data_IF_952094696459
#
_entry.id   IF_952094696459
#
_cell.length_a   1.000
_cell.length_b   1.000
_cell.length_c   1.000
_cell.angle_alpha   90.00
_cell.angle_beta   90.00
_cell.angle_gamma   90.00
#
_symmetry.space_group_name_H-M   'P 1'
#
loop_
_entity.id
_entity.type
_entity.pdbx_description
1 polymer ?
#
# COMPACT_ATOMS: atom_id res chain seq x y z
N UNK A 1 -4.96 4.19 -4.73
CA UNK A 1 -4.79 4.93 -5.47
C UNK A 1 -3.27 4.69 -5.46
N UNK A 2 -2.40 4.79 -6.48
CA UNK A 2 -1.47 3.79 -6.26
C UNK A 2 -0.33 4.48 -7.02
N UNK A 3 -0.45 6.50 -7.08
CA UNK A 3 0.48 6.93 -7.78
C UNK A 3 1.87 6.81 -7.54
N UNK A 4 2.66 6.73 -8.15
CA UNK A 4 4.58 6.94 -8.04
C UNK A 4 4.93 7.74 -8.46
N UNK A 5 5.64 8.56 -8.03
CA UNK A 5 6.50 9.60 -8.62
C UNK A 5 7.81 9.46 -8.72
N UNK A 6 8.22 9.36 -10.42
CA UNK A 6 9.61 8.83 -10.98
C UNK A 6 10.11 10.46 -10.74
N UNK A 7 11.34 10.18 -10.34
CA UNK A 7 12.58 11.28 -10.91
C UNK A 7 13.29 10.77 -12.06
N UNK A 8 13.95 12.19 -13.01
CA UNK A 8 14.41 11.67 -14.03
C UNK A 8 15.52 13.07 -14.11
N UNK A 9 16.71 13.07 -14.43
CA UNK A 9 17.24 14.28 -14.59
C UNK A 9 17.49 14.14 -16.07
N UNK A 10 16.77 15.55 -16.61
CA UNK A 10 17.11 15.92 -18.05
C UNK A 10 18.39 16.56 -18.13
N UNK A 11 18.98 16.30 -19.36
CA UNK A 11 19.72 17.62 -19.91
C UNK A 11 19.17 18.08 -21.32
N UNK A 12 19.35 19.48 -21.17
CA UNK A 12 18.90 20.08 -22.58
C UNK A 12 19.82 21.55 -22.13
N UNK A 13 19.96 22.47 -23.80
CA UNK A 13 19.72 23.81 -23.96
C UNK A 13 18.77 24.54 -24.10
N UNK A 14 19.31 25.91 -23.84
CA UNK A 14 18.02 26.99 -22.99
C UNK A 14 16.77 26.98 -23.52
N UNK A 15 16.00 27.24 -23.55
CA UNK A 15 14.87 28.06 -24.31
C UNK A 15 13.00 27.50 -24.18
N UNK A 16 12.83 27.77 -22.74
CA UNK A 16 10.92 28.24 -22.77
C UNK A 16 9.70 27.03 -22.93
N UNK A 17 8.79 26.80 -21.86
CA UNK A 17 7.76 26.37 -21.90
C UNK A 17 6.13 26.69 -22.60
N UNK A 18 5.92 25.33 -22.87
CA UNK A 18 4.36 25.37 -22.49
C UNK A 18 3.74 23.84 -23.81
N UNK A 19 3.37 22.58 -23.00
CA UNK A 19 3.09 21.73 -22.65
C UNK A 19 2.23 21.25 -24.24
N UNK A 20 2.84 19.92 -24.47
CA UNK A 20 2.38 18.28 -25.10
C UNK A 20 3.84 17.67 -25.42
N UNK A 21 4.18 16.58 -24.96
CA UNK A 21 5.12 15.79 -25.03
C UNK A 21 5.23 15.21 -26.11
N UNK A 22 6.47 14.83 -26.29
CA UNK A 22 6.42 13.67 -27.79
C UNK A 22 7.86 13.01 -27.69
N UNK A 23 7.97 11.73 -26.84
CA UNK A 23 8.66 10.70 -26.84
C UNK A 23 9.16 10.19 -27.69
N UNK A 24 10.93 10.21 -27.27
CA UNK A 24 11.34 9.61 -29.33
C UNK A 24 12.34 8.25 -28.71
N UNK A 25 12.90 7.75 -29.20
CA UNK A 25 13.86 6.92 -29.09
C UNK A 25 14.90 6.89 -30.26
N UNK A 26 16.55 6.99 -29.76
CA UNK A 26 17.46 7.03 -30.92
C UNK A 26 17.93 5.90 -31.28
N UNK A 27 18.78 5.63 -32.06
CA UNK A 27 19.46 4.26 -33.14
C UNK A 27 20.26 3.41 -31.72
N UNK A 28 20.48 4.31 -30.78
CA UNK A 28 21.23 4.02 -29.52
C UNK A 28 19.91 3.11 -28.19
N UNK A 29 18.96 3.32 -28.46
CA UNK A 29 17.94 2.74 -27.84
C UNK A 29 17.71 3.49 -26.72
N UNK A 30 18.00 4.79 -26.73
CA UNK A 30 18.21 5.92 -25.80
C UNK A 30 17.06 6.58 -25.53
N UNK A 31 15.81 6.88 -24.55
CA UNK A 31 14.75 7.84 -24.32
C UNK A 31 14.90 9.40 -24.40
N UNK A 32 14.55 10.22 -25.00
CA UNK A 32 14.11 11.53 -25.31
C UNK A 32 12.97 12.46 -25.33
N UNK A 33 12.70 13.26 -24.65
CA UNK A 33 11.47 13.92 -24.41
C UNK A 33 11.54 15.04 -25.16
N UNK A 34 10.62 15.89 -26.08
CA UNK A 34 10.49 16.87 -26.57
C UNK A 34 9.01 17.23 -25.85
N UNK A 35 9.33 18.85 -25.41
CA UNK A 35 8.86 19.39 -24.88
C UNK A 35 8.05 20.39 -25.77
N UNK A 36 6.55 20.43 -26.29
CA UNK A 36 6.21 21.51 -26.91
C UNK A 36 5.82 22.91 -26.56
N UNK A 37 6.27 24.04 -27.15
CA UNK A 37 6.39 24.98 -26.51
C UNK A 37 7.92 25.49 -26.43
N UNK A 38 8.98 24.77 -25.95
CA UNK A 38 11.06 24.44 -25.79
C UNK A 38 11.31 24.08 -27.33
N UNK A 39 10.41 24.85 -28.16
CA UNK A 39 11.03 25.00 -29.77
C UNK A 39 11.52 23.43 -30.21
N UNK A 40 12.37 23.24 -30.63
CA UNK A 40 13.12 21.97 -31.56
C UNK A 40 14.32 21.44 -30.46
N UNK A 41 14.13 21.47 -29.08
CA UNK A 41 14.87 21.09 -28.06
C UNK A 41 14.78 19.37 -27.65
N UNK A 42 15.69 18.47 -27.36
CA UNK A 42 15.51 17.25 -27.10
C UNK A 42 16.11 17.40 -25.76
N UNK A 43 14.98 16.32 -25.26
CA UNK A 43 16.00 16.02 -23.60
C UNK A 43 15.99 14.79 -23.45
N UNK A 44 17.46 14.43 -23.12
CA UNK A 44 17.59 12.97 -22.42
C UNK A 44 17.37 12.77 -21.51
N UNK A 45 16.56 11.41 -21.55
CA UNK A 45 16.27 10.78 -19.87
C UNK A 45 17.23 10.08 -18.86
N UNK A 46 18.00 10.72 -18.34
CA UNK A 46 18.34 9.65 -17.58
C UNK A 46 17.94 9.11 -16.27
N UNK A 47 17.65 8.14 -16.36
CA UNK A 47 17.25 7.23 -15.14
C UNK A 47 17.36 5.64 -14.20
N UNK A 48 17.22 5.49 -13.33
CA UNK A 48 17.71 3.92 -13.04
C UNK A 48 16.74 2.96 -14.00
N UNK A 49 17.45 1.49 -14.35
CA UNK A 49 17.18 0.78 -15.00
C UNK A 49 15.90 0.84 -14.55
N UNK A 50 15.33 0.46 -13.08
CA UNK A 50 14.18 0.08 -12.82
C UNK A 50 13.19 0.77 -13.00
N UNK A 51 13.24 2.37 -13.51
CA UNK A 51 12.16 3.23 -13.91
C UNK A 51 12.10 2.92 -15.39
N UNK A 52 12.97 2.75 -16.35
CA UNK A 52 12.60 2.50 -17.65
C UNK A 52 11.68 2.24 -18.71
N UNK A 53 11.57 0.62 -17.77
CA UNK A 53 10.20 0.06 -18.38
C UNK A 53 9.01 1.39 -18.32
N UNK A 54 8.87 2.50 -17.17
CA UNK A 54 7.80 3.16 -17.48
C UNK A 54 7.81 4.00 -18.78
N UNK A 55 8.91 4.65 -19.09
CA UNK A 55 9.07 5.68 -19.91
C UNK A 55 9.35 5.03 -21.58
N UNK A 56 9.28 3.43 -21.49
CA UNK A 56 9.27 2.69 -22.24
C UNK A 56 7.97 2.48 -22.78
N UNK A 57 7.56 2.80 -22.19
CA UNK A 57 5.63 2.18 -21.89
C UNK A 57 5.03 3.76 -22.55
N UNK A 58 5.69 4.69 -21.92
CA UNK A 58 5.10 5.78 -22.55
C UNK A 58 5.00 6.70 -23.99
N UNK A 59 6.32 5.44 -24.38
CA UNK A 59 6.79 6.03 -25.95
C UNK A 59 5.52 4.78 -26.78
N UNK A 60 5.62 4.09 -26.31
CA UNK A 60 4.46 2.67 -26.87
C UNK A 60 2.82 3.15 -27.30
N UNK A 61 2.44 3.73 -25.99
CA UNK A 61 1.33 4.58 -25.62
C UNK A 61 1.13 5.49 -26.82
N UNK A 62 2.41 6.26 -27.02
CA UNK A 62 1.53 7.22 -28.09
C UNK A 62 2.27 6.78 -29.17
N UNK A 63 3.08 6.10 -30.00
CA UNK A 63 3.64 5.58 -31.23
C UNK A 63 2.11 4.75 -31.41
N UNK A 64 1.52 3.84 -30.59
CA UNK A 64 0.16 3.25 -30.73
C UNK A 64 -0.89 4.25 -30.96
N UNK A 65 -0.97 5.16 -30.26
CA UNK A 65 -1.96 6.14 -30.72
C UNK A 65 -1.95 6.70 -31.76
N UNK A 66 -0.80 7.33 -31.93
CA UNK A 66 -0.68 7.48 -33.47
C UNK A 66 -0.58 7.43 -34.80
N UNK A 67 -0.59 5.94 -34.75
CA UNK A 67 -0.24 4.98 -35.89
C UNK A 67 -1.78 4.84 -35.99
N UNK A 68 -2.79 4.65 -34.70
CA UNK A 68 -4.23 3.93 -34.58
C UNK A 68 -5.06 5.20 -35.05
N UNK A 69 -4.81 6.62 -35.94
CA UNK A 69 -5.08 7.79 -35.97
C UNK A 69 -5.91 8.22 -34.60
N UNK A 70 -5.45 8.06 -33.43
CA UNK A 70 -6.37 8.93 -32.37
C UNK A 70 -7.56 8.08 -31.72
N UNK A 71 -7.68 6.86 -33.05
CA UNK A 71 -8.79 5.81 -32.04
C UNK A 71 -8.30 5.50 -30.80
N UNK A 72 -7.58 5.31 -29.94
CA UNK A 72 -7.37 5.59 -28.49
C UNK A 72 -7.47 6.45 -27.47
N UNK A 73 -8.31 6.49 -26.01
CA UNK A 73 -7.94 7.67 -25.76
C UNK A 73 -6.61 8.02 -24.54
N UNK A 74 -6.31 9.22 -24.98
CA UNK A 74 -5.05 9.78 -24.44
C UNK A 74 -5.79 9.75 -22.76
N UNK A 75 -6.51 9.25 -22.41
CA UNK A 75 -7.50 9.51 -20.96
C UNK A 75 -6.71 7.95 -20.66
N UNK A 76 -6.31 6.93 -20.95
CA UNK A 76 -5.59 5.39 -20.94
C UNK A 76 -4.15 5.75 -20.59
N UNK A 77 -3.70 6.51 -21.13
CA UNK A 77 -1.94 6.55 -21.50
C UNK A 77 -1.75 6.35 -19.01
N UNK A 78 -0.59 5.52 -19.51
CA UNK A 78 0.18 4.85 -18.03
C UNK A 78 0.53 6.17 -17.12
N UNK A 79 0.92 7.06 -17.95
CA UNK A 79 1.54 8.72 -17.87
C UNK A 79 0.21 9.81 -17.32
N UNK A 80 0.26 10.20 -16.19
CA UNK A 80 -1.48 10.97 -16.00
C UNK A 80 -0.90 12.33 -15.50
N UNK A 81 0.70 13.01 -15.27
CA UNK A 81 1.47 14.37 -15.57
C UNK A 81 2.73 14.01 -15.48
N UNK A 82 3.42 14.86 -15.35
CA UNK A 82 4.24 15.24 -14.99
C UNK A 82 4.71 16.68 -14.96
N UNK A 83 6.02 17.06 -14.24
CA UNK A 83 6.64 18.36 -13.95
C UNK A 83 8.21 18.51 -13.61
N UNK A 84 8.36 19.91 -14.81
CA UNK A 84 9.86 20.20 -14.46
C UNK A 84 10.08 21.07 -13.31
N UNK A 85 11.14 20.44 -12.88
CA UNK A 85 11.90 21.57 -11.92
C UNK A 85 12.67 21.18 -11.60
N UNK A 86 13.24 22.80 -11.56
CA UNK A 86 15.00 23.09 -11.75
C UNK A 86 15.07 22.75 -10.60
N UNK A 87 16.21 22.15 -9.96
CA UNK A 87 16.85 22.45 -8.41
C UNK A 87 18.01 22.81 -8.30
N UNK A 88 18.37 23.01 -7.35
CA UNK A 88 19.61 23.70 -7.10
C UNK A 88 20.89 22.32 -6.63
N UNK A 89 21.50 22.75 -7.69
CA UNK A 89 23.04 21.68 -7.06
C UNK A 89 23.58 22.06 -5.60
N UNK A 90 24.46 21.05 -4.77
CA UNK A 90 25.51 21.20 -3.53
C UNK A 90 26.77 21.47 -4.13
N UNK A 91 27.07 21.69 -5.24
CA UNK A 91 28.05 21.64 -6.09
C UNK A 91 28.90 23.28 -6.00
N UNK A 92 30.03 23.74 -6.01
CA UNK A 92 29.97 25.23 -6.63
C UNK A 92 30.40 25.38 -7.71
N UNK A 93 29.99 25.89 -8.87
CA UNK A 93 30.18 26.18 -9.90
C UNK A 93 29.34 27.27 -10.64
N UNK A 94 29.28 26.98 -12.41
CA UNK A 94 28.33 27.97 -13.32
C UNK A 94 26.56 27.54 -12.79
N UNK A 95 25.86 28.33 -12.63
CA UNK A 95 24.66 27.94 -11.90
C UNK A 95 23.73 26.74 -13.39
N UNK A 96 24.01 26.70 -14.41
CA UNK A 96 23.45 26.12 -15.28
C UNK A 96 24.00 24.49 -15.52
N UNK A 97 25.62 24.38 -14.83
CA UNK A 97 26.30 23.41 -14.55
C UNK A 97 26.02 22.75 -13.31
N UNK A 98 25.82 23.29 -11.96
CA UNK A 98 25.39 22.87 -10.72
C UNK A 98 23.74 22.22 -10.74
N UNK A 99 22.57 23.04 -12.03
CA UNK A 99 21.65 22.90 -10.67
C UNK A 99 21.48 21.99 -12.41
N UNK A 100 20.38 21.28 -11.79
CA UNK A 100 19.47 19.96 -12.49
C UNK A 100 18.32 20.08 -12.66
N UNK A 101 17.86 20.20 -13.63
CA UNK A 101 16.46 19.72 -14.24
C UNK A 101 16.11 18.48 -14.02
N UNK A 102 14.94 18.16 -13.40
CA UNK A 102 14.05 17.20 -12.61
C UNK A 102 12.89 17.36 -13.60
N UNK A 103 13.04 15.71 -13.94
CA UNK A 103 11.02 15.04 -14.52
C UNK A 103 10.65 14.78 -13.46
N UNK A 104 9.57 15.12 -12.60
CA UNK A 104 8.60 14.20 -11.90
C UNK A 104 7.24 13.84 -12.94
N UNK A 105 7.39 12.51 -13.21
CA UNK A 105 6.41 11.83 -13.45
C UNK A 105 5.06 11.35 -12.60
N UNK A 106 4.04 11.27 -12.93
CA UNK A 106 2.99 10.36 -12.08
C UNK A 106 2.02 9.64 -12.79
N UNK A 107 2.32 8.16 -12.37
CA UNK A 107 1.66 7.49 -12.84
C UNK A 107 0.86 6.88 -12.59
N UNK A 108 -0.53 6.08 -13.35
CA UNK A 108 -1.61 5.28 -12.45
C UNK A 108 -0.87 3.85 -13.06
N UNK A 109 -0.75 3.27 -12.04
CA UNK A 109 -0.29 1.61 -11.87
C UNK A 109 -1.60 0.59 -12.58
N UNK A 110 -2.86 1.24 -12.43
CA UNK A 110 -3.60 0.07 -12.71
C UNK A 110 -3.89 0.06 -14.27
N UNK A 111 -2.98 0.93 -14.89
CA UNK A 111 -3.03 1.21 -16.53
C UNK A 111 -1.86 0.16 -16.90
N UNK A 112 -1.40 -0.23 -16.14
CA UNK A 112 -0.33 -1.81 -16.83
C UNK A 112 -0.77 -2.95 -16.96
N UNK A 113 -1.71 -3.18 -16.46
CA UNK A 113 -2.36 -4.89 -16.89
C UNK A 113 -3.73 -4.25 -17.36
N UNK A 114 -4.22 -5.72 -18.45
CA UNK A 114 -5.24 -5.32 -19.04
C UNK A 114 -6.54 -5.08 -18.47
N UNK A 115 -6.48 -5.46 -17.21
CA UNK A 115 -7.95 -6.36 -16.18
C UNK A 115 -7.74 -4.78 -15.30
N UNK A 116 -6.76 -4.40 -15.01
CA UNK A 116 -6.55 -3.12 -13.99
C UNK A 116 -7.16 -1.53 -15.58
N UNK A 117 -6.86 -1.87 -16.53
CA UNK A 117 -7.02 -1.09 -17.53
C UNK A 117 -8.85 -0.96 -17.55
N UNK A 118 -8.88 -2.48 -17.76
CA UNK A 118 -10.87 -2.23 -17.51
C UNK A 118 -11.59 -1.99 -16.68
N UNK A 119 -10.92 -1.83 -15.39
CA UNK A 119 -11.81 -1.27 -14.30
C UNK A 119 -11.41 0.35 -14.22
N UNK A 120 -10.36 0.99 -14.61
CA UNK A 120 -10.25 2.45 -14.88
C UNK A 120 -11.43 2.90 -16.57
N UNK A 121 -11.75 1.77 -17.32
CA UNK A 121 -11.91 1.77 -18.23
C UNK A 121 -14.10 1.93 -17.83
N UNK A 122 -14.26 1.26 -17.14
CA UNK A 122 -15.59 1.25 -16.37
C UNK A 122 -15.88 2.00 -15.40
N UNK A 123 -14.76 2.64 -14.38
CA UNK A 123 -14.94 3.60 -13.61
C UNK A 123 -15.24 5.09 -14.56
N UNK A 124 -14.39 5.30 -15.92
CA UNK A 124 -14.46 6.25 -16.37
C UNK A 124 -15.97 6.41 -17.70
N UNK A 125 -16.25 5.17 -18.10
CA UNK A 125 -17.90 4.99 -19.01
C UNK A 125 -18.67 5.34 -17.75
N UNK A 126 -18.44 4.97 -16.76
CA UNK A 126 -19.79 5.25 -15.52
C UNK A 126 -20.24 6.55 -15.52
N UNK A 127 -18.73 7.21 -15.02
CA UNK A 127 -18.94 8.57 -15.16
C UNK A 127 -19.46 9.49 -16.30
N UNK A 128 -19.06 8.83 -17.62
CA UNK A 128 -19.59 9.82 -18.94
C UNK A 128 -20.69 9.33 -18.74
N UNK A 129 -21.08 8.73 -18.91
CA UNK A 129 -22.97 8.17 -18.78
C UNK A 129 -23.92 9.03 -18.12
N UNK A 130 -23.19 9.38 -16.35
CA UNK A 130 -23.69 10.02 -15.51
C UNK A 130 -23.34 11.56 -16.17
N UNK A 131 -22.54 11.58 -16.34
CA UNK A 131 -22.99 13.06 -16.90
C UNK A 131 -23.51 13.50 -17.84
N UNK A 132 -23.94 12.40 -19.08
CA UNK A 132 -24.79 12.22 -19.95
C UNK A 132 -26.53 12.34 -20.05
N UNK A 133 -26.25 11.58 -18.99
CA UNK A 133 -27.89 11.39 -18.04
C UNK A 133 -28.12 12.49 -17.83
N UNK A 134 -27.61 13.40 -17.32
CA UNK A 134 -27.64 14.70 -16.34
C UNK A 134 -28.10 15.84 -17.70
N UNK A 135 -27.20 15.55 -18.55
CA UNK A 135 -27.35 16.78 -19.48
C UNK A 135 -28.62 16.77 -20.09
N UNK A 136 -28.97 15.16 -20.66
CA UNK A 136 -30.19 15.15 -21.20
C UNK A 136 -31.16 15.21 -20.77
N UNK A 137 -31.26 15.60 -19.31
CA UNK A 137 -32.72 15.80 -18.33
C UNK A 137 -32.98 17.09 -19.03
N UNK A 138 -32.03 17.99 -19.00
CA UNK A 138 -32.46 19.26 -18.82
C UNK A 138 -33.66 19.55 -20.88
N UNK A 139 -34.27 20.42 -21.28
CA UNK A 139 -35.34 19.76 -22.05
C UNK A 139 -34.89 21.25 -23.57
N UNK A 140 -34.15 22.38 -22.96
CA UNK A 140 -33.80 22.95 -23.48
C UNK A 140 -31.95 23.24 -23.47
N UNK A 141 -31.05 22.24 -24.43
CA UNK A 141 -30.24 21.86 -24.68
C UNK A 141 -29.33 23.55 -26.12
N UNK A 142 -28.88 23.99 -25.39
CA UNK A 142 -27.98 25.34 -26.02
C UNK A 142 -26.68 24.65 -27.40
N UNK A 143 -26.41 24.88 -28.09
CA UNK A 143 -25.28 24.72 -29.19
C UNK A 143 -24.45 24.16 -28.83
N UNK A 144 -23.63 25.02 -27.49
CA UNK A 144 -22.63 24.63 -26.45
C UNK A 144 -22.91 23.01 -26.32
N UNK A 145 -23.84 22.73 -25.81
CA UNK A 145 -24.43 21.72 -24.81
C UNK A 145 -24.07 20.24 -25.98
N UNK A 146 -24.62 20.95 -26.76
CA UNK A 146 -24.83 19.60 -28.01
C UNK A 146 -23.14 19.15 -28.41
N UNK A 147 -22.10 20.71 -28.78
CA UNK A 147 -21.02 20.62 -28.84
C UNK A 147 -20.25 19.23 -27.47
N UNK A 148 -20.61 19.85 -26.45
CA UNK A 148 -20.14 18.47 -25.48
C UNK A 148 -21.01 17.07 -25.14
N UNK A 149 -21.91 17.41 -25.50
CA UNK A 149 -22.71 15.81 -25.76
C UNK A 149 -21.66 14.72 -26.46
N UNK A 150 -21.15 15.49 -27.98
CA UNK A 150 -20.78 15.19 -29.20
C UNK A 150 -19.09 14.08 -28.42
N UNK A 151 -18.42 15.54 -28.09
CA UNK A 151 -17.07 15.09 -27.03
C UNK A 151 -16.98 14.17 -26.50
N UNK A 152 -17.94 14.24 -25.48
CA UNK A 152 -18.11 12.99 -24.59
C UNK A 152 -18.49 11.53 -25.04
N UNK A 153 -19.28 11.49 -25.94
CA UNK A 153 -19.70 10.23 -27.19
C UNK A 153 -18.43 9.72 -28.11
N UNK A 154 -17.98 10.76 -28.70
CA UNK A 154 -16.32 10.70 -28.93
C UNK A 154 -15.31 10.26 -28.26
N UNK A 155 -15.78 10.26 -27.13
CA UNK A 155 -14.72 10.15 -25.77
C UNK A 155 -14.94 8.44 -25.34
N UNK A 156 -16.22 8.31 -25.60
CA UNK A 156 -17.15 6.81 -24.87
C UNK A 156 -16.47 5.85 -25.83
N UNK A 157 -16.64 6.37 -26.82
CA UNK A 157 -16.03 5.62 -28.53
C UNK A 157 -14.71 4.93 -28.30
N UNK A 158 -13.91 5.73 -28.25
CA UNK A 158 -12.50 5.84 -27.86
C UNK A 158 -11.92 4.99 -26.33
N UNK A 159 -12.65 5.32 -25.27
CA UNK A 159 -12.31 4.21 -24.49
C UNK A 159 -12.09 2.78 -24.32
N UNK A 160 -13.36 2.70 -25.14
CA UNK A 160 -13.94 1.04 -25.46
C UNK A 160 -12.76 0.85 -26.17
N UNK A 161 -12.02 1.28 -26.90
CA UNK A 161 -10.52 0.75 -27.62
C UNK A 161 -9.32 1.02 -26.84
N UNK A 162 -8.82 0.19 -25.25
CA UNK A 162 -8.14 0.43 -24.89
C UNK A 162 -6.70 0.09 -25.50
N UNK A 163 -5.43 0.65 -24.78
CA UNK A 163 -3.78 0.52 -25.28
C UNK A 163 -3.81 -1.18 -24.98
N UNK A 164 -3.12 -2.13 -25.65
CA UNK A 164 -2.50 -3.42 -25.67
C UNK A 164 -1.93 -3.24 -24.21
N UNK A 165 -1.91 -4.06 -23.40
CA UNK A 165 -1.58 -4.36 -22.26
C UNK A 165 -1.14 -5.47 -21.89
N UNK A 166 -0.19 -6.31 -21.37
CA UNK A 166 0.08 -7.34 -20.38
C UNK A 166 -1.38 -7.90 -19.84
N UNK A 167 -1.51 -9.09 -19.91
CA UNK A 167 -2.54 -10.05 -19.19
C UNK A 167 -1.70 -9.81 -17.58
N UNK A 168 -2.73 -9.61 -16.43
CA UNK A 168 -2.41 -10.42 -15.19
C UNK A 168 -3.26 -10.01 -14.55
N UNK A 169 -3.71 -11.62 -14.20
CA UNK A 169 -5.42 -11.84 -13.59
C UNK A 169 -5.17 -11.10 -12.44
N UNK A 170 -6.27 -10.07 -12.10
CA UNK A 170 -6.25 -10.02 -10.68
C UNK A 170 -6.77 -11.34 -9.49
N UNK A 171 -6.05 -10.80 -8.14
CA UNK A 171 -6.00 -11.72 -7.33
C UNK A 171 -7.43 -11.77 -6.81
N UNK A 172 -7.62 -13.59 -6.96
CA UNK A 172 -8.68 -14.37 -7.28
C UNK A 172 -8.18 -15.48 -5.99
N UNK A 173 -9.05 -14.46 -4.47
CA UNK A 173 -8.95 -15.89 -3.68
C UNK A 173 -9.96 -17.10 -3.67
N UNK A 174 -10.07 -17.98 -2.79
CA UNK A 174 -10.83 -19.60 -2.67
C UNK A 174 -11.94 -18.61 -1.29
N UNK A 175 -12.69 -18.21 -1.77
CA UNK A 175 -13.83 -17.75 -0.19
C UNK A 175 -13.78 -18.56 0.50
N UNK A 176 -13.84 -19.57 0.54
CA UNK A 176 -13.53 -20.43 1.59
C UNK A 176 -12.03 -21.01 2.03
N UNK A 177 -11.70 -20.15 2.04
CA UNK A 177 -9.94 -19.69 2.75
C UNK A 177 -9.82 -18.46 3.39
N UNK A 178 -9.39 -18.40 4.53
CA UNK A 178 -9.43 -17.02 5.34
C UNK A 178 -7.92 -17.39 6.06
N UNK A 179 -7.70 -16.12 6.35
CA UNK A 179 -6.03 -16.24 7.21
C UNK A 179 -6.11 -15.01 8.41
N UNK A 180 -6.32 -15.90 9.31
CA UNK A 180 -6.43 -15.03 10.94
C UNK A 180 -5.45 -14.49 11.64
N UNK A 181 -5.97 -13.26 12.08
CA UNK A 181 -4.42 -12.97 12.52
C UNK A 181 -4.61 -12.94 14.02
N UNK A 182 -4.21 -13.28 14.80
CA UNK A 182 -3.77 -12.87 16.14
C UNK A 182 -3.42 -12.19 16.80
N UNK A 183 -3.01 -11.47 17.35
CA UNK A 183 -2.34 -10.28 18.55
C UNK A 183 -2.61 -11.08 19.88
N UNK A 184 -1.00 -11.19 20.60
CA UNK A 184 -0.85 -11.24 22.06
C UNK A 184 0.62 -10.98 22.26
N UNK A 185 0.58 -11.26 24.23
CA UNK A 185 1.41 -10.40 24.96
C UNK A 185 2.67 -10.25 24.59
N UNK A 186 3.31 -12.11 24.26
CA UNK A 186 4.07 -12.59 24.47
C UNK A 186 4.62 -12.67 23.05
N UNK A 187 4.24 -12.96 22.32
CA UNK A 187 4.35 -12.57 20.47
C UNK A 187 3.31 -11.51 19.59
N UNK A 188 4.09 -10.50 19.44
CA UNK A 188 3.18 -9.59 18.63
C UNK A 188 2.05 -10.30 17.83
N UNK A 189 2.07 -11.51 16.90
CA UNK A 189 0.89 -11.50 15.86
C UNK A 189 1.38 -13.63 15.57
N UNK A 190 0.06 -13.88 15.75
CA UNK A 190 0.17 -15.76 15.19
C UNK A 190 -0.94 -15.84 14.25
N UNK A 191 -0.50 -16.15 12.81
CA UNK A 191 -1.22 -16.08 12.02
C UNK A 191 -1.89 -17.63 11.84
N UNK A 192 -3.19 -18.23 11.21
CA UNK A 192 -3.86 -19.54 11.14
C UNK A 192 -4.73 -19.17 9.68
N UNK A 193 -4.36 -20.19 8.89
CA UNK A 193 -4.90 -20.30 7.67
C UNK A 193 -5.87 -21.37 7.97
N UNK A 194 -7.36 -21.10 7.36
CA UNK A 194 -8.34 -21.96 7.75
C UNK A 194 -9.03 -22.28 6.97
N UNK A 195 -9.92 -23.06 6.18
CA UNK A 195 -10.61 -23.75 5.19
C UNK A 195 -11.78 -23.98 6.45
N UNK A 196 -12.53 -22.83 5.69
CA UNK A 196 -14.15 -22.45 6.89
C UNK A 196 -15.25 -23.52 6.27
N UNK A 197 -15.46 -24.13 5.01
CA UNK A 197 -15.89 -24.99 4.77
C UNK A 197 -15.65 -26.46 5.30
N UNK A 198 -14.28 -26.55 4.97
CA UNK A 198 -14.06 -28.03 5.98
C UNK A 198 -14.00 -28.02 7.42
N UNK A 199 -14.21 -27.00 7.33
CA UNK A 199 -13.29 -26.47 9.34
C UNK A 199 -12.23 -26.89 9.84
N UNK A 200 -11.19 -26.90 8.52
CA UNK A 200 -9.79 -27.27 9.42
C UNK A 200 -9.24 -26.13 8.89
N UNK A 201 -8.15 -26.45 9.45
CA UNK A 201 -6.66 -25.77 9.74
C UNK A 201 -5.16 -25.76 9.32
N UNK A 202 -5.39 -25.35 7.84
CA UNK A 202 -4.23 -25.60 6.82
C UNK A 202 -2.70 -25.56 7.62
N UNK A 203 -2.59 -24.14 8.16
CA UNK A 203 -1.08 -23.93 8.62
C UNK A 203 -1.21 -22.83 9.72
N UNK A 204 -0.39 -23.58 10.92
CA UNK A 204 -0.31 -22.12 11.67
C UNK A 204 1.12 -21.32 11.55
N UNK A 205 1.38 -20.15 11.44
CA UNK A 205 2.98 -19.43 11.27
C UNK A 205 3.21 -18.44 12.69
N UNK A 206 4.03 -18.75 13.42
CA UNK A 206 4.45 -18.31 14.38
C UNK A 206 5.08 -16.94 14.14
N UNK A 207 4.98 -16.07 14.75
CA UNK A 207 6.39 -15.11 14.51
C UNK A 207 7.29 -15.37 14.24
N UNK A 208 8.42 -16.26 14.76
CA UNK A 208 9.70 -16.86 14.06
C UNK A 208 9.65 -17.38 13.03
N UNK A 209 8.17 -18.16 12.77
CA UNK A 209 8.52 -18.67 11.36
C UNK A 209 8.19 -17.50 10.29
N UNK A 210 7.29 -16.44 10.59
CA UNK A 210 6.78 -15.52 9.45
C UNK A 210 8.25 -14.52 9.64
N UNK A 211 9.62 -14.11 10.66
CA UNK A 211 10.55 -13.13 10.04
C UNK A 211 11.51 -14.15 9.79
N UNK A 212 11.64 -15.66 9.81
CA UNK A 212 12.49 -16.17 9.60
C UNK A 212 13.89 -15.55 10.26
N UNK A 213 15.23 -15.58 9.04
CA UNK A 213 16.10 -15.02 9.88
C UNK A 213 16.20 -13.56 10.28
N UNK A 214 15.34 -13.09 10.19
CA UNK A 214 14.91 -11.49 10.25
C UNK A 214 14.55 -11.62 12.07
N UNK A 215 14.40 -12.93 12.60
CA UNK A 215 13.32 -13.03 13.95
C UNK A 215 14.49 -12.06 14.95
N UNK A 216 16.02 -12.25 14.67
CA UNK A 216 16.52 -11.34 15.15
C UNK A 216 16.79 -10.13 15.61
N UNK A 217 15.98 -9.25 14.57
CA UNK A 217 15.95 -7.80 14.54
C UNK A 217 14.70 -7.71 15.80
N UNK A 218 13.64 -8.46 15.26
CA UNK A 218 12.40 -8.52 16.80
C UNK A 218 13.51 -8.51 18.66
N UNK A 219 14.30 -9.33 18.20
CA UNK A 219 15.01 -9.62 19.91
C UNK A 219 15.92 -8.46 20.03
N UNK A 220 16.52 -7.56 18.79
CA UNK A 220 17.23 -6.15 19.10
C UNK A 220 16.12 -5.10 19.97
N UNK A 221 14.92 -4.87 18.77
CA UNK A 221 14.16 -4.26 19.26
C UNK A 221 13.66 -4.20 21.07
N UNK A 222 13.52 -5.16 20.94
CA UNK A 222 13.29 -5.97 22.64
C UNK A 222 14.14 -5.18 23.25
N UNK A 223 15.40 -5.41 22.90
CA UNK A 223 16.53 -5.23 23.99
C UNK A 223 16.65 -3.36 24.17
N UNK A 224 16.45 -2.80 23.11
CA UNK A 224 16.08 -1.63 22.88
C UNK A 224 15.27 -0.87 23.86
N UNK A 225 14.20 -1.43 23.37
CA UNK A 225 13.13 -1.10 24.22
C UNK A 225 13.56 -0.89 25.86
N UNK A 226 13.85 -2.32 26.01
CA UNK A 226 14.43 -2.32 27.43
C UNK A 226 15.09 -1.41 28.04
N UNK A 227 16.20 -1.31 27.45
CA UNK A 227 17.34 0.09 27.45
C UNK A 227 16.84 1.24 27.58
N UNK A 228 16.11 1.84 26.58
CA UNK A 228 15.41 3.19 26.68
C UNK A 228 14.59 3.26 27.79
N UNK A 229 13.60 2.19 28.20
CA UNK A 229 12.97 1.85 29.04
C UNK A 229 13.59 2.37 30.86
N UNK A 230 14.80 2.15 30.93
CA UNK A 230 16.00 1.86 32.28
C UNK A 230 16.55 3.63 32.09
N UNK A 231 16.97 3.90 30.59
CA UNK A 231 17.38 5.20 30.51
C UNK A 231 16.29 6.41 31.47
N UNK A 232 15.10 6.15 30.73
CA UNK A 232 14.25 7.04 30.83
C UNK A 232 13.82 6.94 32.76
N UNK A 233 13.76 5.94 33.10
CA UNK A 233 13.56 5.52 34.48
C UNK A 233 14.88 6.14 35.35
N UNK A 234 15.70 6.21 34.93
CA UNK A 234 17.08 6.78 35.73
C UNK A 234 16.75 8.33 34.92
N UNK A 235 16.35 8.84 34.13
CA UNK A 235 16.11 10.29 33.64
C UNK A 235 15.02 11.03 34.12
N UNK A 236 14.44 10.21 34.92
CA UNK A 236 12.96 10.65 35.67
C UNK A 236 13.47 10.86 36.84
N UNK A 237 14.22 9.98 37.61
CA UNK A 237 14.49 10.35 38.55
C UNK A 237 15.46 11.34 39.10
N UNK A 238 16.52 11.90 37.87
CA UNK A 238 17.39 12.55 37.98
C UNK A 238 16.65 14.40 37.20
N UNK A 239 15.11 14.22 37.33
CA UNK A 239 14.47 15.35 36.90
C UNK A 239 15.39 16.08 35.37
N UNK A 240 15.35 15.09 34.56
CA UNK A 240 15.79 15.30 33.25
C UNK A 240 15.35 14.83 32.30
N UNK A 241 15.34 15.40 30.84
CA UNK A 241 14.85 14.96 29.66
C UNK A 241 14.85 13.58 29.42
N UNK A 242 13.38 13.16 28.87
CA UNK A 242 13.13 11.58 29.26
C UNK A 242 12.65 11.55 27.76
N UNK A 243 12.80 12.23 26.60
CA UNK A 243 12.31 11.76 25.64
C UNK A 243 13.29 10.95 24.64
N UNK A 244 13.90 9.82 25.05
CA UNK A 244 14.65 8.83 23.71
C UNK A 244 13.86 8.56 22.27
N UNK A 245 14.52 9.00 21.48
CA UNK A 245 14.01 8.20 20.08
C UNK A 245 14.61 7.05 20.32
N UNK A 246 12.94 6.18 19.66
CA UNK A 246 12.52 4.68 19.14
C UNK A 246 13.52 5.00 17.88
N UNK A 247 14.56 3.65 17.28
CA UNK A 247 14.65 3.83 16.09
C UNK A 247 13.44 3.02 14.90
N UNK A 248 13.57 3.39 14.05
CA UNK A 248 12.18 3.28 13.03
C UNK A 248 12.76 1.59 12.84
N UNK A 249 13.24 0.96 13.45
CA UNK A 249 13.59 -0.66 13.64
C UNK A 249 11.73 -1.11 13.94
N UNK A 250 11.19 -0.86 14.81
CA UNK A 250 9.57 -1.45 14.73
C UNK A 250 9.23 -1.43 13.90
N UNK A 251 9.17 -0.47 13.11
CA UNK A 251 8.08 -0.09 11.80
C UNK A 251 8.85 -1.07 10.81
N UNK A 252 10.24 -0.98 10.85
CA UNK A 252 10.49 -1.92 9.80
C UNK A 252 10.18 -3.59 10.15
N UNK A 253 9.87 -4.11 11.22
CA UNK A 253 9.55 -5.31 11.35
C UNK A 253 8.07 -4.90 11.07
N UNK A 254 7.52 -4.27 11.45
CA UNK A 254 6.02 -4.49 11.62
C UNK A 254 5.90 -4.53 9.58
N UNK A 255 6.01 -3.70 8.73
CA UNK A 255 6.27 -3.98 7.40
C UNK A 255 6.80 -5.59 7.11
N UNK A 256 7.81 -6.43 7.58
CA UNK A 256 8.56 -7.32 7.41
C UNK A 256 7.30 -8.19 7.86
N UNK A 257 6.44 -8.34 8.97
CA UNK A 257 5.70 -9.03 9.86
C UNK A 257 4.31 -9.01 8.38
N UNK A 258 4.00 -8.20 7.92
CA UNK A 258 3.00 -7.54 6.99
C UNK A 258 2.96 -8.39 5.54
N UNK A 259 4.31 -7.96 4.89
CA UNK A 259 4.71 -8.77 3.63
C UNK A 259 4.64 -9.87 3.91
N UNK A 260 4.76 -11.38 4.83
CA UNK A 260 4.82 -12.02 5.44
C UNK A 260 3.64 -12.59 5.11
N UNK A 261 2.40 -12.06 6.40
CA UNK A 261 1.20 -12.32 5.83
C UNK A 261 0.88 -12.29 4.75
N UNK A 262 1.17 -10.91 3.74
CA UNK A 262 0.69 -11.02 2.85
C UNK A 262 1.18 -12.51 2.06
N UNK A 263 2.14 -12.45 2.22
CA UNK A 263 2.90 -13.99 1.01
C UNK A 263 1.99 -15.08 1.29
N UNK A 264 1.92 -15.63 2.31
CA UNK A 264 0.92 -16.71 3.44
C UNK A 264 0.04 -16.89 2.61
N UNK A 265 -1.46 -15.45 2.72
CA UNK A 265 -2.51 -15.77 1.89
C UNK A 265 -2.30 -15.66 0.66
N UNK A 266 -1.52 -15.28 0.04
CA UNK A 266 -1.25 -15.61 -1.47
C UNK A 266 -0.62 -17.32 -1.82
N UNK A 267 0.26 -17.79 -1.03
CA UNK A 267 0.63 -19.03 -1.39
C UNK A 267 -1.07 -20.36 -1.09
N UNK A 268 -1.83 -19.99 -0.03
CA UNK A 268 -3.10 -20.32 0.23
C UNK A 268 -4.24 -20.03 -0.81
N UNK A 269 -3.73 -18.94 -1.56
CA UNK A 269 -5.07 -18.29 -1.86
C UNK A 269 -6.40 -17.96 -1.29
N UNK A 270 -6.08 -17.16 0.10
CA UNK A 270 -6.98 -16.90 0.18
C UNK A 270 -7.58 -15.55 0.10
N UNK A 271 -9.13 -15.84 0.29
CA UNK A 271 -10.08 -14.62 -0.46
C UNK A 271 -9.76 -13.35 0.75
N UNK A 272 -9.50 -13.39 2.11
CA UNK A 272 -9.17 -12.60 2.48
C UNK A 272 -8.60 -12.84 4.10
N UNK A 273 -7.80 -11.45 4.67
CA UNK A 273 -7.37 -11.39 5.91
C UNK A 273 -7.95 -10.95 6.76
N UNK A 274 -8.37 -11.84 8.09
CA UNK A 274 -9.18 -11.30 9.38
C UNK A 274 -8.28 -10.62 10.05
N UNK A 275 -8.34 -9.45 10.85
CA UNK A 275 -7.76 -9.13 11.83
C UNK A 275 -8.41 -8.71 13.01
N UNK A 276 -7.93 -8.42 14.14
CA UNK A 276 -8.85 -8.27 15.47
C UNK A 276 -9.24 -7.11 15.63
N UNK A 277 -10.30 -6.75 16.74
CA UNK A 277 -10.85 -5.02 16.77
C UNK A 277 -9.39 -4.58 17.98
N UNK A 278 -8.82 -3.09 17.71
CA UNK A 278 -8.25 -2.90 18.73
C UNK A 278 -8.72 -2.86 19.91
N UNK A 279 -10.03 -2.58 20.42
CA UNK A 279 -10.70 -2.29 21.22
C UNK A 279 -10.39 -3.32 22.54
N UNK A 280 -11.05 -4.59 21.53
CA UNK A 280 -11.43 -5.90 22.56
C UNK A 280 -9.53 -6.24 22.83
N UNK A 281 -8.64 -5.63 21.98
CA UNK A 281 -7.43 -6.15 22.72
C UNK A 281 -6.99 -5.47 23.53
N UNK A 282 -7.25 -4.13 24.24
CA UNK A 282 -7.12 -3.79 25.73
C UNK A 282 -7.78 -4.40 26.55
N UNK A 283 -9.15 -5.13 26.82
CA UNK A 283 -9.64 -5.64 27.98
C UNK A 283 -8.93 -7.26 28.06
N UNK A 284 -8.40 -7.50 26.56
CA UNK A 284 -7.92 -9.61 26.57
C UNK A 284 -6.37 -8.98 27.02
N UNK A 285 -5.87 -8.06 26.84
CA UNK A 285 -4.36 -8.27 27.67
C UNK A 285 -5.14 -7.82 29.15
N UNK A 286 -5.98 -6.83 29.60
CA UNK A 286 -5.66 -7.11 30.88
C UNK A 286 -6.65 -8.07 31.87
N UNK A 287 -7.53 -8.82 30.87
CA UNK A 287 -7.94 -9.84 31.41
C UNK A 287 -6.83 -11.08 31.28
N UNK A 288 -6.16 -11.16 30.67
CA UNK A 288 -4.89 -12.58 30.48
C UNK A 288 -4.32 -11.99 31.91
N UNK A 289 -3.55 -10.58 32.03
CA UNK A 289 -2.68 -10.20 33.19
C UNK A 289 -3.15 -10.58 34.22
N UNK A 290 -4.81 -10.14 34.53
CA UNK A 290 -5.21 -10.52 35.52
C UNK A 290 -5.71 -12.09 36.08
N UNK A 291 -5.77 -12.41 35.61
CA UNK A 291 -5.75 -14.26 35.08
C UNK A 291 -4.68 -14.78 35.56
N UNK A 292 -3.45 -14.44 34.83
CA UNK A 292 -1.94 -15.13 35.91
C UNK A 292 -1.61 -14.26 37.07
N UNK A 293 -1.67 -13.08 37.38
CA UNK A 293 -2.01 -12.73 38.81
C UNK A 293 -2.52 -13.33 39.81
N UNK A 294 -4.16 -13.91 39.52
CA UNK A 294 -4.48 -14.63 40.31
C UNK A 294 -4.16 -15.90 40.23
N UNK A 295 -3.45 -16.69 39.26
CA UNK A 295 -3.02 -18.10 39.21
C UNK A 295 -1.81 -18.01 40.40
N UNK A 296 -0.84 -16.75 39.99
CA UNK A 296 -0.01 -16.68 40.75
C UNK A 296 0.24 -16.67 42.69
N UNK A 297 -0.95 -15.41 42.72
CA UNK A 297 -0.81 -15.20 43.76
C UNK A 297 -2.87 -15.05 44.60
N UNK A 298 -3.25 -16.39 44.29
CA UNK A 298 -4.34 -16.83 44.56
C UNK A 298 -5.15 -15.87 46.35
N UNK A 299 -6.12 -15.61 45.85
CA UNK A 299 -6.69 -14.84 47.16
C UNK A 299 -6.06 -13.43 47.94
N UNK A 300 -4.89 -12.97 47.46
CA UNK A 300 -4.09 -11.95 47.94
C UNK A 300 -4.30 -10.75 46.84
N UNK A 301 -5.55 -9.78 46.51
CA UNK A 301 -5.21 -8.39 46.13
C UNK A 301 -4.08 -7.65 45.30
N UNK A 302 -3.83 -7.39 46.64
CA UNK A 302 -2.47 -6.47 46.53
C UNK A 302 -0.80 -7.25 46.07
N UNK A 303 -1.19 -8.28 46.15
CA UNK A 303 0.08 -9.24 45.45
C UNK A 303 -0.14 -9.02 43.49
N UNK A 304 -1.77 -9.67 43.22
CA UNK A 304 -1.93 -9.51 42.46
C UNK A 304 -1.73 -8.05 41.43
N UNK A 305 -2.02 -7.35 42.22
CA UNK A 305 -2.09 -5.94 41.79
C UNK A 305 -0.69 -5.39 41.18
N UNK A 306 0.37 -5.42 42.69
CA UNK A 306 1.30 -5.83 42.18
C UNK A 306 2.31 -6.25 41.21
N UNK A 307 2.09 -7.60 41.20
CA UNK A 307 1.93 -8.66 39.97
C UNK A 307 1.88 -8.04 38.38
N UNK A 308 -0.11 -8.07 38.67
CA UNK A 308 -0.17 -7.21 37.01
C UNK A 308 0.85 -6.13 36.95
N UNK A 309 1.00 -5.20 37.72
CA UNK A 309 1.97 -3.74 37.53
C UNK A 309 3.51 -4.20 37.06
N UNK A 310 4.11 -5.19 37.59
CA UNK A 310 5.39 -5.72 37.04
C UNK A 310 5.27 -6.49 35.81
N UNK A 311 4.15 -7.51 35.77
CA UNK A 311 3.97 -7.81 33.89
C UNK A 311 3.35 -7.50 33.16
N UNK A 312 2.89 -6.30 32.76
CA UNK A 312 2.81 -5.21 32.27
C UNK A 312 3.83 -4.20 31.62
N UNK A 313 5.01 -4.09 32.54
CA UNK A 313 5.88 -3.44 32.17
C UNK A 313 6.95 -4.41 31.71
N UNK A 314 6.92 -5.66 32.37
CA UNK A 314 7.70 -6.80 30.97
C UNK A 314 7.30 -7.02 29.81
N UNK A 315 6.09 -6.99 29.80
CA UNK A 315 5.69 -6.98 28.16
C UNK A 315 5.81 -5.91 27.14
N UNK A 316 5.81 -6.98 25.73
CA UNK A 316 6.56 -5.89 24.56
C UNK A 316 5.29 -4.38 24.82
N UNK A 317 5.77 -3.56 24.10
CA UNK A 317 5.48 -2.24 23.94
C UNK A 317 4.89 -2.09 22.83
N UNK A 318 3.79 -3.14 22.03
CA UNK A 318 3.80 -2.92 20.45
C UNK A 318 2.88 -2.38 20.12
N UNK A 319 2.92 -1.80 19.37
CA UNK A 319 1.81 -0.90 18.27
C UNK A 319 1.13 -1.21 17.41
N UNK A 320 -0.16 -2.50 17.84
CA UNK A 320 -1.15 -3.17 17.57
C UNK A 320 -1.73 -2.07 15.65
N UNK A 321 -1.59 -1.02 16.21
CA UNK A 321 -2.28 -0.18 15.15
C UNK A 321 -1.74 0.20 14.31
N UNK A 322 -0.07 0.60 14.39
CA UNK A 322 0.88 0.55 13.28
C UNK A 322 0.95 -0.72 12.37
N UNK A 323 0.78 -2.07 12.91
CA UNK A 323 1.06 -3.35 12.34
C UNK A 323 -0.67 -3.55 11.67
N UNK A 324 -1.34 -3.23 11.86
CA UNK A 324 -2.73 -3.46 11.41
C UNK A 324 -2.81 -2.59 9.84
N UNK A 325 -2.15 -0.90 10.18
CA UNK A 325 -2.44 -0.42 9.09
C UNK A 325 -1.29 -1.05 7.91
N UNK A 326 -0.07 -1.25 8.48
CA UNK A 326 1.03 -2.06 7.70
C UNK A 326 0.90 -2.76 7.15
N UNK A 327 -0.40 -4.43 7.37
CA UNK A 327 -1.14 -5.46 7.11
C UNK A 327 -2.01 -4.60 6.33
N UNK A 328 -3.48 -3.74 6.39
CA UNK A 328 -3.87 -3.41 5.52
C UNK A 328 -3.57 -2.76 3.71
N UNK A 329 -2.62 -1.64 4.22
CA UNK A 329 -1.90 -1.27 3.21
C UNK A 329 -1.09 -2.19 2.44
N UNK A 330 -0.75 -3.26 2.69
CA UNK A 330 0.43 -4.18 2.50
C UNK A 330 -1.12 -4.93 1.36
N UNK A 331 -2.49 -5.51 2.50
CA UNK A 331 -3.27 -6.12 1.24
C UNK A 331 -3.40 -5.52 0.63
N UNK A 332 -4.38 -4.05 0.67
CA UNK A 332 -4.96 -3.65 -0.70
C UNK A 332 -3.75 -3.36 -2.21
N UNK A 333 -2.62 -3.33 -1.70
CA UNK A 333 -1.75 -3.39 -2.80
C UNK A 333 -1.86 -4.42 -3.93
N UNK A 334 -1.98 -6.01 -2.99
CA UNK A 334 -2.24 -6.95 -3.75
C UNK A 334 -3.74 -7.47 -4.47
N UNK A 335 -4.81 -6.89 -3.58
CA UNK A 335 -5.97 -6.74 -3.77
C UNK A 335 -7.13 -8.00 -2.87
N UNK A 336 -5.89 -8.80 -1.77
CA UNK A 336 -6.76 -9.41 -0.59
C UNK A 336 -7.43 -8.22 0.26
N UNK A 337 -8.50 -8.66 0.47
CA UNK A 337 -9.57 -7.79 1.51
C UNK A 337 -9.02 -8.07 2.38
N UNK A 338 -9.78 -7.49 3.66
CA UNK A 338 -9.43 -7.15 4.82
C UNK A 338 -10.29 -7.01 5.75
N UNK A 339 -10.81 -7.97 6.51
CA UNK A 339 -11.90 -7.53 7.48
C UNK A 339 -11.69 -7.88 9.14
N UNK A 340 -12.44 -7.30 9.72
CA UNK A 340 -12.34 -7.16 10.81
C UNK A 340 -13.22 -7.47 12.08
N UNK A 341 -12.32 -8.85 12.66
CA UNK A 341 -13.25 -9.58 13.72
C UNK A 341 -13.39 -9.43 15.09
N UNK A 342 -13.65 -10.06 16.09
CA UNK A 342 -13.78 -9.99 17.33
C UNK A 342 -12.79 -11.45 17.44
N UNK A 343 -11.66 -11.30 18.42
CA UNK A 343 -10.59 -11.96 18.79
C UNK A 343 -11.39 -13.24 20.09
N UNK A 344 -11.32 -14.08 20.22
CA UNK A 344 -11.59 -14.88 21.34
C UNK A 344 -10.57 -14.40 22.69
N UNK A 345 -11.51 -14.27 23.99
CA UNK A 345 -10.42 -13.63 25.35
C UNK A 345 -9.60 -15.26 25.55
N UNK A 346 -10.26 -16.30 25.34
CA UNK A 346 -9.64 -17.75 25.83
C UNK A 346 -8.88 -18.52 24.55
N UNK A 347 -8.02 -19.37 24.91
CA UNK A 347 -7.27 -20.19 24.07
C UNK A 347 -6.12 -19.44 23.70
N UNK A 348 -5.70 -20.40 22.80
CA UNK A 348 -3.89 -20.74 22.85
C UNK A 348 -3.71 -19.44 20.94
N UNK A 349 -2.79 -18.55 21.13
CA UNK A 349 -2.84 -17.62 20.00
C UNK A 349 -3.14 -17.92 18.77
N UNK A 350 -2.86 -19.78 18.55
CA UNK A 350 -2.89 -20.56 17.49
C UNK A 350 -4.93 -20.64 17.03
N UNK A 351 -5.27 -20.86 18.05
CA UNK A 351 -6.86 -21.17 18.47
C UNK A 351 -7.34 -19.73 18.48
N UNK A 352 -6.93 -18.87 18.72
CA UNK A 352 -7.74 -17.81 18.63
C UNK A 352 -7.18 -17.31 17.02
N UNK A 353 -6.09 -17.21 16.47
CA UNK A 353 -6.29 -17.14 14.81
C UNK A 353 -7.28 -17.59 14.45
N UNK A 354 -7.84 -18.85 14.09
CA UNK A 354 -8.64 -20.20 14.01
C UNK A 354 -9.70 -19.47 13.93
N UNK A 355 -10.13 -19.61 14.95
CA UNK A 355 -11.90 -18.96 15.48
C UNK A 355 -12.10 -17.80 15.15
N UNK A 356 -10.72 -16.65 14.76
CA UNK A 356 -11.07 -15.78 14.66
C UNK A 356 -11.83 -15.33 12.91
N UNK A 357 -10.73 -16.48 12.27
CA UNK A 357 -11.31 -16.37 10.97
C UNK A 357 -12.86 -17.01 10.32
N UNK A 358 -13.07 -18.12 11.54
CA UNK A 358 -14.18 -18.85 11.61
C UNK A 358 -15.31 -18.13 11.68
N UNK A 359 -15.21 -16.98 12.88
CA UNK A 359 -16.31 -16.27 13.48
C UNK A 359 -16.46 -15.09 12.22
N UNK A 360 -15.73 -14.35 11.49
CA UNK A 360 -15.46 -13.52 10.63
C UNK A 360 -16.13 -14.07 9.28
N UNK A 361 -15.93 -15.49 8.77
CA UNK A 361 -17.02 -15.98 8.57
C UNK A 361 -18.27 -16.60 8.06
N UNK A 362 -18.78 -16.48 9.39
CA UNK A 362 -20.30 -16.88 10.21
C UNK A 362 -20.78 -15.87 10.25
N UNK A 363 -20.01 -14.55 10.96
CA UNK A 363 -20.77 -12.92 10.44
C UNK A 363 -20.99 -12.63 9.19
N UNK A 364 -20.17 -12.96 7.84
CA UNK A 364 -20.37 -13.04 6.25
C UNK A 364 -21.80 -13.75 5.93
N UNK A 365 -22.06 -14.77 6.47
CA UNK A 365 -23.07 -15.70 6.48
C UNK A 365 -24.59 -15.16 6.67
N UNK A 366 -24.54 -14.54 8.06
CA UNK A 366 -25.10 -13.63 8.50
C UNK A 366 -25.84 -12.27 8.25
N UNK A 367 -25.42 -11.90 7.02
CA UNK A 367 -25.26 -10.68 6.73
C UNK A 367 -26.09 -10.64 5.28
#
# INVERSE_FOLDING_TARGET
MSVITIQCRLVAEEGTLRQLWEWLKNDKGRLFVRFNGLGKLTFEIYCDKRHLQYFQRFLEDQEIKRNSKNQHSSSLFTLRSGRLAWLPGEEKGEVWKVNQLNLYCSLDTRMWTTEGTQQVVEEKVTRITNTLTKVKQKDDLKDEQQAFITRQQSTLDRINNPFPRPSKPNYQGQPSILVGVSFGLKKPVTVAVVDVVKNEVLAYRSVKQLLGENYNLLNRQRQQQQRLSHERHKAQKQNAPNSFGESELGQYIDRLLADAIIAIAKTYQADSIVIPKLRDMREQISSEVQSRAEKKCPGYKEAQQKYAKEYRMSIHRWSYGRLIDSIKSQAVKVGISTEIGTQPIKGSPQEKAGNLAVFAYQERQAT
#
